data_IF_484861794804
#
_entry.id   IF_484861794804
#
_cell.length_a   1.000
_cell.length_b   1.000
_cell.length_c   1.000
_cell.angle_alpha   90.00
_cell.angle_beta   90.00
_cell.angle_gamma   90.00
#
_symmetry.space_group_name_H-M   'P 1'
#
loop_
_entity.id
_entity.type
_entity.pdbx_description
1 polymer ?
#
# COMPACT_ATOMS: atom_id res chain seq x y z
N UNK A 1 -6.46 2.35 21.72
CA UNK A 1 -6.39 2.27 20.08
C UNK A 1 -7.96 1.64 19.30
N UNK A 2 -8.08 1.88 18.30
CA UNK A 2 -9.79 2.02 17.71
C UNK A 2 -9.99 0.05 17.71
N UNK A 3 -10.74 -0.27 17.36
CA UNK A 3 -11.31 -1.65 17.04
C UNK A 3 -11.04 -2.05 15.97
N UNK A 4 -11.48 -0.77 14.92
CA UNK A 4 -10.85 -0.99 13.14
C UNK A 4 -9.44 -1.64 13.03
N UNK A 5 -8.72 -0.72 13.59
CA UNK A 5 -7.42 -0.87 13.55
C UNK A 5 -7.02 -2.18 14.47
N UNK A 6 -7.61 -2.84 15.12
CA UNK A 6 -7.19 -4.05 15.73
C UNK A 6 -7.33 -5.13 14.88
N UNK A 7 -8.79 -4.70 13.92
CA UNK A 7 -9.15 -6.22 13.34
C UNK A 7 -8.61 -5.84 11.86
N UNK A 8 -7.93 -4.76 11.51
CA UNK A 8 -7.16 -4.79 10.52
C UNK A 8 -5.44 -5.48 11.52
N UNK A 9 -5.10 -5.31 11.90
CA UNK A 9 -4.10 -6.01 12.82
C UNK A 9 -4.10 -7.32 13.08
N UNK A 10 -5.32 -7.61 13.50
CA UNK A 10 -5.18 -9.10 13.08
C UNK A 10 -5.40 -10.00 11.95
N UNK A 11 -5.98 -9.07 10.71
CA UNK A 11 -5.91 -10.00 10.25
C UNK A 11 -4.18 -9.66 8.74
N UNK A 12 -3.60 -9.09 9.51
CA UNK A 12 -2.09 -8.82 8.79
C UNK A 12 -1.39 -9.50 9.67
N UNK A 13 -1.41 -10.06 10.73
CA UNK A 13 0.10 -10.46 11.52
C UNK A 13 -1.24 -11.39 13.02
N UNK A 14 -0.76 -12.57 12.01
CA UNK A 14 -1.15 -14.09 12.81
C UNK A 14 -0.03 -14.30 13.77
N UNK A 15 1.39 -14.69 13.83
CA UNK A 15 2.73 -14.94 14.09
C UNK A 15 3.64 -13.64 14.45
N UNK A 16 3.52 -12.81 13.97
CA UNK A 16 4.62 -11.30 14.11
C UNK A 16 3.66 -10.19 14.81
N UNK A 17 4.80 -9.37 15.79
CA UNK A 17 3.98 -8.35 16.30
C UNK A 17 4.29 -6.80 15.37
N UNK A 18 3.23 -6.70 15.21
CA UNK A 18 3.21 -4.91 14.32
C UNK A 18 3.91 -3.86 14.72
N UNK A 19 3.89 -3.85 15.72
CA UNK A 19 4.99 -2.98 16.33
C UNK A 19 6.70 -3.28 16.22
N UNK A 20 7.13 -4.32 16.26
CA UNK A 20 8.28 -5.15 15.84
C UNK A 20 8.34 -4.52 14.58
N UNK A 21 7.47 -4.95 13.50
CA UNK A 21 7.73 -4.96 12.19
C UNK A 21 7.65 -2.82 12.02
N UNK A 22 6.83 -2.34 12.47
CA UNK A 22 7.05 -1.05 12.38
C UNK A 22 8.21 -0.04 13.00
N UNK A 23 8.67 -0.86 13.91
CA UNK A 23 10.46 0.05 14.18
C UNK A 23 11.54 -0.79 13.07
N UNK A 24 10.77 -2.16 12.65
CA UNK A 24 12.34 -2.65 11.86
C UNK A 24 12.22 -1.72 10.46
N UNK A 25 10.65 -1.30 10.13
CA UNK A 25 10.64 -0.25 8.86
C UNK A 25 10.69 1.09 9.07
N UNK A 26 11.17 1.52 9.96
CA UNK A 26 11.78 3.13 10.54
C UNK A 26 13.04 2.82 10.72
N UNK A 27 13.92 1.72 10.99
CA UNK A 27 15.00 1.84 11.40
C UNK A 27 15.82 1.99 9.78
N UNK A 28 15.22 1.28 8.41
CA UNK A 28 15.75 1.66 7.45
C UNK A 28 15.63 3.29 7.30
N UNK A 29 15.15 4.08 7.66
CA UNK A 29 15.05 5.40 7.62
C UNK A 29 16.11 6.02 8.40
N UNK A 30 16.99 5.69 9.33
CA UNK A 30 18.36 5.41 10.39
C UNK A 30 18.75 7.35 9.59
N UNK A 31 19.48 7.47 8.12
CA UNK A 31 19.59 8.42 7.71
C UNK A 31 18.62 9.63 7.97
N UNK A 32 17.49 9.49 7.60
CA UNK A 32 16.59 10.90 7.84
C UNK A 32 15.98 11.35 9.17
N UNK A 33 16.61 10.39 10.10
CA UNK A 33 16.07 10.65 11.53
C UNK A 33 16.94 11.16 12.01
N UNK A 34 18.09 11.29 11.59
CA UNK A 34 19.35 12.02 12.16
C UNK A 34 18.63 13.44 12.55
N UNK A 35 19.17 14.33 14.10
CA UNK A 35 18.59 15.38 14.20
C UNK A 35 19.47 16.38 13.06
N UNK A 36 19.04 17.88 13.01
CA UNK A 36 19.44 18.79 12.00
C UNK A 36 20.50 19.22 12.43
N UNK A 37 20.90 19.62 13.70
CA UNK A 37 21.87 19.71 14.41
C UNK A 37 22.01 19.55 15.70
N UNK A 38 23.01 18.99 16.66
CA UNK A 38 23.24 18.89 18.32
C UNK A 38 22.86 19.98 18.59
N UNK A 39 22.60 21.08 18.62
CA UNK A 39 21.55 22.15 19.51
C UNK A 39 20.13 22.49 18.82
N UNK A 40 20.12 22.58 17.85
CA UNK A 40 18.74 22.25 16.72
C UNK A 40 18.39 21.12 16.40
N UNK A 41 18.15 19.84 17.07
CA UNK A 41 17.34 18.70 16.59
C UNK A 41 16.43 18.57 15.63
N UNK A 42 15.29 19.42 15.45
CA UNK A 42 14.72 19.89 14.62
C UNK A 42 14.47 20.97 13.59
N UNK A 43 15.47 21.80 13.29
CA UNK A 43 15.96 23.13 12.80
C UNK A 43 14.90 24.13 13.05
N UNK A 44 14.94 25.00 11.89
CA UNK A 44 13.84 25.96 12.31
C UNK A 44 12.33 26.02 11.51
N UNK A 45 11.48 26.50 12.05
CA UNK A 45 10.65 26.93 10.85
C UNK A 45 10.58 27.04 9.20
N UNK A 46 10.24 25.76 8.23
CA UNK A 46 10.36 25.83 7.35
C UNK A 46 9.63 27.42 6.50
N UNK A 47 8.50 27.90 7.01
CA UNK A 47 7.43 28.10 6.61
C UNK A 47 8.42 29.39 5.53
N UNK A 48 9.02 30.04 5.50
CA UNK A 48 9.83 31.03 5.02
C UNK A 48 10.89 30.48 3.57
N UNK A 49 11.33 28.96 3.58
CA UNK A 49 12.17 28.29 3.28
C UNK A 49 11.80 27.97 1.40
N UNK A 50 12.75 28.46 0.94
CA UNK A 50 12.07 28.59 -0.88
C UNK A 50 11.75 27.29 -1.91
N UNK A 51 12.60 26.26 -1.11
CA UNK A 51 11.86 25.02 -1.33
C UNK A 51 11.12 24.18 -0.65
N UNK A 52 10.33 24.76 0.93
CA UNK A 52 9.25 24.39 1.20
C UNK A 52 7.90 25.05 0.66
N UNK A 53 8.19 26.69 0.27
CA UNK A 53 7.33 27.50 -0.57
C UNK A 53 6.79 26.65 -2.24
N UNK A 54 7.96 26.29 -2.86
CA UNK A 54 7.56 25.63 -4.15
C UNK A 54 7.17 24.32 -3.80
N UNK A 55 7.37 22.92 -2.86
CA UNK A 55 6.85 22.64 -2.22
C UNK A 55 5.37 22.39 -2.24
N UNK A 56 4.79 23.67 -1.45
CA UNK A 56 3.43 23.94 -1.39
C UNK A 56 2.53 24.44 -2.41
N UNK A 57 3.68 25.37 -3.74
CA UNK A 57 3.09 25.75 -4.74
C UNK A 57 2.73 24.15 -5.77
N UNK A 58 3.39 23.20 -5.52
CA UNK A 58 3.19 21.84 -6.57
C UNK A 58 1.53 21.30 -5.67
N UNK A 59 1.56 20.97 -4.74
CA UNK A 59 0.62 20.74 -3.86
C UNK A 59 -0.62 21.72 -3.54
N UNK A 60 -0.47 22.90 -4.44
CA UNK A 60 -1.53 23.99 -4.54
C UNK A 60 -2.09 23.32 -6.29
N UNK A 61 -1.04 22.73 -6.77
CA UNK A 61 -1.75 22.38 -8.19
C UNK A 61 -2.74 21.82 -8.53
N UNK A 62 -4.12 22.23 -9.33
CA UNK A 62 -5.05 20.90 -9.36
C UNK A 62 -4.72 19.98 -10.31
N UNK A 63 -3.64 20.14 -11.06
CA UNK A 63 -3.01 18.73 -12.07
C UNK A 63 -1.78 19.41 -12.47
N UNK A 64 -1.60 17.92 -12.83
CA UNK A 64 0.56 18.33 -13.27
C UNK A 64 1.12 18.53 -11.87
N UNK A 65 0.83 17.97 -10.84
CA UNK A 65 1.74 17.97 -9.78
C UNK A 65 2.98 17.29 -9.75
N UNK A 66 3.90 18.25 -9.81
CA UNK A 66 5.19 17.01 -9.86
C UNK A 66 5.80 16.84 -8.67
N UNK A 67 5.38 15.18 -8.50
CA UNK A 67 5.80 14.54 -7.24
C UNK A 67 7.65 14.29 -7.01
N UNK A 68 8.03 14.19 -8.26
CA UNK A 68 9.56 13.75 -8.28
C UNK A 68 9.75 14.85 -7.55
N UNK A 69 9.80 16.09 -8.20
CA UNK A 69 10.44 17.55 -7.25
C UNK A 69 9.69 17.28 -6.10
N UNK A 70 8.30 17.43 -5.70
CA UNK A 70 8.37 16.93 -3.90
C UNK A 70 9.25 16.42 -3.49
N UNK A 71 9.20 14.95 -3.63
CA UNK A 71 10.22 13.97 -2.96
C UNK A 71 11.55 14.70 -2.71
N UNK A 72 12.39 14.86 -4.07
CA UNK A 72 13.75 15.52 -4.19
C UNK A 72 13.97 16.60 -3.05
N UNK A 73 12.65 18.17 -2.77
CA UNK A 73 12.94 18.67 -1.95
C UNK A 73 12.26 18.30 -0.63
N UNK A 74 11.84 17.59 -0.20
CA UNK A 74 11.13 16.65 0.99
C UNK A 74 12.26 16.21 1.59
N UNK A 75 13.41 15.55 0.73
CA UNK A 75 14.62 15.11 1.02
C UNK A 75 15.22 15.96 1.84
N UNK A 76 16.03 16.68 0.61
CA UNK A 76 16.83 17.70 1.15
C UNK A 76 16.63 18.59 2.34
N UNK A 77 15.40 18.96 2.50
CA UNK A 77 14.93 20.06 3.64
C UNK A 77 14.57 18.69 5.04
N UNK A 78 13.94 17.43 5.01
CA UNK A 78 14.07 16.86 6.21
C UNK A 78 15.12 16.37 6.67
N UNK A 79 16.31 15.90 5.72
CA UNK A 79 17.56 15.64 6.38
C UNK A 79 18.64 17.40 6.55
N UNK A 80 17.86 18.33 5.70
CA UNK A 80 19.40 19.61 6.31
C UNK A 80 18.56 20.64 7.04
N UNK A 81 17.29 20.65 7.29
CA UNK A 81 16.55 22.33 7.24
C UNK A 81 15.74 21.51 8.18
N UNK A 82 14.73 21.22 8.40
CA UNK A 82 13.25 20.51 9.34
C UNK A 82 13.08 19.70 9.29
N UNK A 83 12.44 18.72 10.52
CA UNK A 83 12.25 18.04 10.85
C UNK A 83 10.77 18.49 11.30
N UNK A 84 9.87 18.84 9.71
CA UNK A 84 8.57 19.06 9.83
C UNK A 84 7.52 18.28 9.07
N UNK A 85 6.52 18.18 10.03
CA UNK A 85 5.58 17.15 9.98
C UNK A 85 4.62 17.44 8.15
N UNK A 86 4.63 18.41 7.96
CA UNK A 86 3.87 19.12 6.80
C UNK A 86 4.99 18.85 5.72
N UNK A 87 5.97 18.93 5.93
CA UNK A 87 6.91 18.41 4.66
C UNK A 87 7.28 16.81 4.70
N UNK A 88 6.66 16.03 5.48
CA UNK A 88 7.01 14.57 5.83
C UNK A 88 5.38 14.46 4.90
N UNK A 89 4.51 15.02 5.30
CA UNK A 89 2.99 14.29 4.92
C UNK A 89 2.82 14.58 3.46
N UNK A 90 3.45 15.91 2.81
CA UNK A 90 3.66 16.09 1.25
C UNK A 90 4.28 14.89 0.59
N UNK A 91 5.53 14.37 1.25
CA UNK A 91 6.52 13.25 0.87
C UNK A 91 6.02 12.24 0.59
N UNK A 92 5.46 11.85 1.84
CA UNK A 92 4.29 10.72 1.88
C UNK A 92 2.63 10.75 0.40
N UNK A 93 2.37 11.65 0.80
CA UNK A 93 1.74 12.00 -0.70
C UNK A 93 1.92 11.56 -2.15
N UNK A 94 3.88 12.43 -2.15
CA UNK A 94 4.04 12.01 -3.51
C UNK A 94 4.84 10.59 -3.89
N UNK A 95 5.15 10.24 -2.46
CA UNK A 95 5.62 8.64 -3.09
C UNK A 95 4.50 7.91 -3.28
N UNK A 96 3.34 7.84 -2.12
CA UNK A 96 1.68 6.98 -3.03
C UNK A 96 1.79 7.13 -4.62
N UNK A 97 1.89 8.66 -5.31
CA UNK A 97 1.51 8.89 -6.62
C UNK A 97 2.14 8.16 -7.43
N UNK A 98 3.29 8.15 -6.82
CA UNK A 98 4.99 7.27 -7.98
C UNK A 98 5.18 6.03 -7.65
N UNK A 99 5.23 5.06 -6.28
CA UNK A 99 5.77 4.16 -5.92
C UNK A 99 4.34 3.25 -5.60
N UNK A 100 3.68 4.07 -5.54
CA UNK A 100 1.98 3.08 -4.82
C UNK A 100 1.73 3.05 -3.06
N UNK A 101 1.09 1.75 -3.43
CA UNK A 101 1.07 1.72 -1.62
C UNK A 101 2.88 0.97 -1.17
N UNK A 102 3.01 0.60 -1.64
CA UNK A 102 4.62 1.12 -1.15
C UNK A 102 5.15 1.79 -0.65
N UNK A 103 5.11 3.07 -1.51
CA UNK A 103 5.60 4.49 -1.18
C UNK A 103 4.71 4.95 -0.32
N UNK A 104 3.15 4.89 0.14
CA UNK A 104 3.05 4.75 0.95
C UNK A 104 3.04 4.38 2.40
N UNK A 105 3.78 3.00 2.24
CA UNK A 105 3.71 1.96 3.20
C UNK A 105 5.65 2.54 4.12
N UNK A 106 6.52 3.30 3.16
CA UNK A 106 7.50 3.53 3.43
C UNK A 106 7.72 4.64 4.03
N UNK A 107 6.36 6.12 2.97
CA UNK A 107 6.40 7.20 3.64
C UNK A 107 5.56 7.22 5.43
N UNK A 108 4.76 6.02 5.53
CA UNK A 108 4.38 6.11 6.77
C UNK A 108 5.21 5.38 8.11
N UNK A 109 6.75 4.34 7.20
CA UNK A 109 7.64 4.53 8.27
C UNK A 109 8.44 5.02 8.66
N UNK A 110 8.95 6.17 7.55
CA UNK A 110 9.52 7.39 8.05
C UNK A 110 8.70 8.77 8.82
N UNK A 111 7.32 8.69 8.99
CA UNK A 111 6.72 9.41 9.46
C UNK A 111 6.62 8.79 11.33
N UNK A 112 6.80 7.70 11.01
CA UNK A 112 6.64 6.75 12.24
C UNK A 112 8.19 7.12 12.82
N UNK A 113 9.26 6.52 12.39
CA UNK A 113 10.21 7.25 13.11
C UNK A 113 10.70 8.57 13.39
N UNK A 114 10.30 9.93 12.31
CA UNK A 114 10.12 10.81 13.06
C UNK A 114 9.14 11.15 14.32
N UNK A 115 8.11 10.73 14.70
CA UNK A 115 7.49 10.77 15.61
C UNK A 115 7.57 10.37 16.56
N UNK A 116 7.98 9.17 16.83
CA UNK A 116 9.19 8.13 18.02
C UNK A 116 10.37 8.98 18.51
N UNK A 117 11.23 9.53 17.25
CA UNK A 117 12.41 10.52 18.41
C UNK A 117 12.43 11.95 18.17
N UNK A 118 11.68 12.17 17.47
CA UNK A 118 11.34 13.99 18.26
C UNK A 118 9.56 14.42 18.64
N UNK A 119 9.06 13.56 18.15
CA UNK A 119 7.51 13.19 19.03
C UNK A 119 7.17 14.59 19.11
N UNK A 120 6.60 15.63 20.46
CA UNK A 120 5.92 17.09 20.06
C UNK A 120 6.81 18.20 19.56
N UNK A 121 8.58 17.35 19.47
CA UNK A 121 9.48 18.44 18.46
C UNK A 121 9.08 19.26 17.84
N UNK A 122 8.62 18.32 16.81
CA UNK A 122 8.67 18.20 15.99
C UNK A 122 7.91 19.50 15.13
N UNK A 123 8.05 19.83 14.15
CA UNK A 123 7.63 21.29 13.35
C UNK A 123 5.95 21.10 12.39
N UNK A 124 5.08 21.62 12.50
CA UNK A 124 5.63 23.23 13.20
C UNK A 124 5.56 23.11 14.51
N UNK A 125 5.75 23.81 15.40
CA UNK A 125 6.11 23.43 16.79
C UNK A 125 4.78 24.14 17.32
N UNK A 126 4.00 24.81 17.17
CA UNK A 126 2.49 24.86 17.61
C UNK A 126 1.48 23.31 17.49
N UNK A 127 1.11 22.72 18.54
CA UNK A 127 0.37 21.62 18.93
C UNK A 127 -0.97 21.42 17.93
N UNK A 128 -1.97 22.21 17.57
CA UNK A 128 -2.86 22.59 16.84
C UNK A 128 -2.57 22.81 15.01
N UNK A 129 -1.35 23.18 15.17
CA UNK A 129 -0.69 23.71 13.53
C UNK A 129 -0.20 22.09 13.30
N UNK A 130 0.54 21.02 14.23
CA UNK A 130 1.02 20.15 14.04
C UNK A 130 -0.14 18.98 13.66
N UNK A 131 -0.95 19.07 14.63
CA UNK A 131 -2.14 17.76 14.69
C UNK A 131 -2.73 18.42 13.26
N UNK A 132 -3.25 19.48 12.96
CA UNK A 132 -3.55 19.30 11.70
C UNK A 132 -2.96 18.93 9.97
N UNK A 133 -1.38 19.24 10.19
CA UNK A 133 -0.46 18.70 9.46
C UNK A 133 -0.27 17.04 9.33
N UNK A 134 -0.66 16.33 10.69
CA UNK A 134 -0.66 14.98 10.59
C UNK A 134 -2.09 14.56 10.25
N UNK A 135 -3.40 15.22 10.20
CA UNK A 135 -4.53 14.73 10.30
C UNK A 135 -5.01 15.28 9.03
N UNK A 136 -4.04 15.58 8.04
CA UNK A 136 -4.03 15.95 6.52
C UNK A 136 -3.80 14.53 5.84
N UNK A 137 -3.06 13.70 6.32
CA UNK A 137 -2.76 11.92 5.65
C UNK A 137 -4.44 11.71 5.85
N UNK A 138 -5.42 11.97 6.95
CA UNK A 138 -7.00 11.21 6.86
C UNK A 138 -7.60 12.52 5.72
N UNK A 139 -7.36 13.54 5.35
CA UNK A 139 -8.40 14.22 4.17
C UNK A 139 -8.30 13.96 3.23
N UNK A 140 -9.62 14.56 1.95
CA UNK A 140 -9.79 14.26 1.27
C UNK A 140 -8.72 13.69 0.25
N UNK A 141 -7.87 15.17 -0.03
CA UNK A 141 -6.70 14.68 -1.32
C UNK A 141 -5.97 13.12 -0.95
N UNK A 142 -5.80 13.02 0.05
CA UNK A 142 -4.88 11.95 0.33
C UNK A 142 -5.71 10.25 0.25
N UNK A 143 -6.91 10.69 0.93
CA UNK A 143 -7.56 9.35 0.50
C UNK A 143 -8.61 9.30 -1.00
N UNK A 144 -8.74 10.40 -1.97
CA UNK A 144 -8.61 9.99 -3.00
C UNK A 144 -7.51 9.48 -3.82
N UNK A 145 -6.49 9.48 -3.62
CA UNK A 145 -5.26 9.89 -4.12
C UNK A 145 -5.11 7.74 -3.81
N UNK A 146 -5.54 7.67 -2.49
CA UNK A 146 -5.05 5.79 -2.30
C UNK A 146 -5.96 5.58 -3.05
N UNK A 147 -7.55 6.00 -3.26
CA UNK A 147 -8.28 5.28 -3.91
C UNK A 147 -8.12 4.71 -5.13
N UNK A 148 -6.87 5.34 -5.90
CA UNK A 148 -6.85 5.02 -7.27
C UNK A 148 -5.70 3.47 -7.63
N UNK A 149 -5.12 3.47 -5.96
CA UNK A 149 -4.59 1.73 -6.02
C UNK A 149 -5.33 0.73 -5.61
N UNK A 150 -6.66 0.63 -6.19
CA UNK A 150 -7.55 -0.42 -5.12
C UNK A 150 -6.97 -1.99 -4.51
N UNK A 151 -6.06 -1.97 -5.18
CA UNK A 151 -5.22 -3.58 -5.53
C UNK A 151 -4.16 -3.17 -3.87
N UNK A 152 -4.64 -4.88 -3.31
CA UNK A 152 -3.82 -4.82 -1.71
C UNK A 152 -2.76 -5.80 -2.07
N UNK A 153 -1.35 -5.17 -1.66
CA UNK A 153 -0.14 -5.99 -2.08
C UNK A 153 -0.27 -6.45 -0.25
N UNK A 154 0.13 -7.33 -0.11
CA UNK A 154 0.05 -7.46 1.05
C UNK A 154 0.66 -7.73 2.44
N UNK A 155 1.96 -7.24 1.58
CA UNK A 155 3.52 -6.65 2.41
C UNK A 155 3.23 -5.07 2.76
N UNK A 156 3.11 -4.56 1.60
CA UNK A 156 2.90 -2.91 1.63
C UNK A 156 1.89 -2.53 2.32
N UNK A 157 0.62 -3.37 2.21
CA UNK A 157 -0.93 -3.22 3.05
C UNK A 157 -0.36 -3.45 4.55
N UNK A 158 0.50 -4.89 5.32
CA UNK A 158 0.87 -4.80 6.93
C UNK A 158 1.68 -3.92 7.21
N UNK A 159 2.51 -3.31 6.26
CA UNK A 159 3.52 -2.41 6.54
C UNK A 159 2.75 -1.15 7.01
N UNK A 160 1.67 -0.73 6.00
CA UNK A 160 0.86 0.26 6.35
C UNK A 160 0.52 0.11 7.62
N UNK A 161 -0.35 -0.68 8.20
CA UNK A 161 -1.09 -1.30 9.09
C UNK A 161 -0.20 -1.18 10.58
N UNK A 162 0.81 -1.51 10.26
CA UNK A 162 2.26 -1.64 11.25
C UNK A 162 2.00 -0.05 11.77
N UNK A 163 2.75 0.79 10.60
CA UNK A 163 2.91 2.45 10.69
C UNK A 163 2.26 2.80 11.52
N UNK A 164 0.71 2.75 11.23
CA UNK A 164 -0.39 3.15 11.67
C UNK A 164 -0.71 2.92 13.22
N UNK A 165 -0.24 1.71 13.38
CA UNK A 165 -0.23 1.18 14.79
C UNK A 165 0.39 1.92 15.98
N UNK A 166 1.92 1.82 15.57
CA UNK A 166 2.96 2.80 15.98
C UNK A 166 2.61 3.96 16.45
N UNK A 167 2.24 4.74 14.98
CA UNK A 167 1.63 5.85 15.05
C UNK A 167 0.58 6.37 16.37
N UNK A 168 -0.42 5.74 16.26
CA UNK A 168 -1.15 5.56 17.23
C UNK A 168 -1.00 5.25 19.33
N UNK A 169 -0.08 4.54 18.97
CA UNK A 169 0.82 4.38 20.55
C UNK A 169 1.45 5.40 20.52
N UNK A 170 1.88 6.27 19.56
CA UNK A 170 3.12 7.55 19.62
C UNK A 170 2.25 8.53 20.52
N UNK A 171 1.02 9.11 19.46
CA UNK A 171 -0.06 9.78 19.53
C UNK A 171 -0.77 9.36 20.74
N UNK A 172 -1.26 8.61 21.83
CA UNK A 172 -1.26 8.24 23.23
C UNK A 172 -1.00 8.47 23.58
N UNK A 173 0.60 8.37 23.62
CA UNK A 173 1.69 8.93 24.66
C UNK A 173 1.84 10.23 24.71
N UNK A 174 1.62 11.48 24.01
CA UNK A 174 1.22 12.91 23.61
C UNK A 174 0.67 13.47 24.76
N UNK A 175 1.18 14.89 25.65
CA UNK A 175 0.45 14.90 27.04
C UNK A 175 -0.96 15.44 26.19
N UNK A 176 -2.33 16.23 27.19
CA UNK A 176 -3.33 16.43 26.42
C UNK A 176 -3.01 17.78 25.96
N UNK A 177 -2.42 18.59 26.07
CA UNK A 177 -2.06 20.23 26.00
C UNK A 177 -1.46 19.84 24.58
N UNK A 178 -1.15 18.60 23.73
CA UNK A 178 -0.06 18.76 22.55
C UNK A 178 -1.51 18.22 21.68
N UNK A 179 -2.56 17.60 21.63
CA UNK A 179 -3.77 17.64 21.34
C UNK A 179 -3.77 16.31 19.76
N UNK A 180 -3.48 14.94 20.58
CA UNK A 180 -3.42 14.07 19.69
C UNK A 180 -4.20 14.17 18.24
N UNK A 181 -3.60 13.63 17.48
CA UNK A 181 -3.89 13.77 16.07
C UNK A 181 -4.51 12.13 16.24
N UNK A 182 -5.72 12.36 15.28
CA UNK A 182 -6.68 10.88 14.80
C UNK A 182 -6.32 10.49 12.70
N UNK A 183 -6.01 9.99 12.76
CA UNK A 183 -5.62 9.18 11.30
C UNK A 183 -6.91 8.17 11.08
N UNK A 184 -8.63 8.02 11.82
CA UNK A 184 -9.51 7.32 11.56
C UNK A 184 -9.98 7.25 10.45
N UNK A 185 -9.95 8.36 9.58
CA UNK A 185 -10.61 8.46 7.90
C UNK A 185 -9.64 7.70 7.14
N UNK A 186 -8.41 7.79 7.36
CA UNK A 186 -7.82 7.00 6.21
C UNK A 186 -7.63 5.06 6.90
N UNK A 187 -7.45 5.06 8.19
CA UNK A 187 -7.90 3.61 8.89
C UNK A 187 -9.24 2.98 8.19
N UNK A 188 -9.95 3.39 8.30
CA UNK A 188 -11.25 3.13 7.70
C UNK A 188 -11.16 3.16 5.92
N UNK A 189 -10.44 3.89 5.36
CA UNK A 189 -10.48 4.03 3.49
C UNK A 189 -9.42 2.23 3.40
N UNK A 190 -8.46 2.10 4.33
CA UNK A 190 -7.75 1.24 4.40
C UNK A 190 -8.67 -0.46 4.67
N UNK A 191 -9.87 -0.30 5.49
CA UNK A 191 -10.33 -1.53 6.10
C UNK A 191 -11.45 -1.98 4.70
N UNK A 192 -12.24 -0.62 4.21
CA UNK A 192 -13.25 -0.49 3.13
C UNK A 192 -12.57 -1.15 1.47
N UNK A 193 -10.82 -0.73 1.28
CA UNK A 193 -10.08 -0.85 0.32
C UNK A 193 -9.74 -3.16 0.52
N UNK A 194 -9.53 -3.51 2.12
CA UNK A 194 -9.10 -4.36 2.16
C UNK A 194 -10.65 -5.14 1.90
N UNK A 195 -12.03 -5.12 2.54
CA UNK A 195 -13.18 -5.97 2.16
C UNK A 195 -13.18 -6.01 0.74
N UNK A 196 -13.10 -4.71 0.09
CA UNK A 196 -13.06 -4.47 -1.48
C UNK A 196 -12.17 -5.67 -2.17
N UNK A 197 -11.15 -6.22 -2.14
CA UNK A 197 -10.11 -6.69 -2.05
C UNK A 197 -9.98 -8.50 -2.33
N UNK A 198 -11.29 -8.41 -1.29
CA UNK A 198 -11.91 -9.94 -0.68
C UNK A 198 -11.12 -10.35 0.33
N UNK A 199 -10.09 -9.47 0.92
CA UNK A 199 -9.54 -9.88 2.24
C UNK A 199 -8.02 -9.82 2.22
N UNK A 200 -7.12 -10.02 2.92
CA UNK A 200 -5.88 -10.34 3.69
C UNK A 200 -5.32 -11.28 2.46
N UNK A 201 -6.69 -12.73 3.02
CA UNK A 201 -5.86 -13.90 2.24
C UNK A 201 -6.74 -13.85 1.08
N UNK A 202 -7.05 -13.01 -0.21
CA UNK A 202 -7.51 -13.29 -1.13
C UNK A 202 -6.28 -13.52 -2.12
N UNK A 203 -6.93 -15.01 -2.85
CA UNK A 203 -5.60 -15.46 -4.13
C UNK A 203 -6.01 -14.46 -4.75
N UNK A 204 -6.79 -14.07 -5.64
CA UNK A 204 -7.05 -13.22 -6.91
C UNK A 204 -7.37 -11.55 -6.34
N UNK A 205 -6.57 -10.53 -6.64
CA UNK A 205 -7.22 -9.11 -6.68
C UNK A 205 -8.89 -9.20 -7.19
N UNK A 206 -9.37 -8.57 -6.63
CA UNK A 206 -11.01 -8.85 -6.72
C UNK A 206 -11.43 -7.45 -7.19
N UNK A 207 -11.03 -6.37 -6.99
CA UNK A 207 -10.38 -5.29 -8.00
C UNK A 207 -9.06 -4.49 -8.25
N UNK A 208 -9.31 -4.79 -9.91
CA UNK A 208 -8.27 -4.51 -10.86
C UNK A 208 -8.58 -3.05 -11.32
N UNK A 209 -7.64 -2.25 -10.76
CA UNK A 209 -8.17 -0.86 -11.48
C UNK A 209 -6.77 -0.53 -12.75
N UNK A 210 -7.59 -0.49 -13.77
CA UNK A 210 -7.35 -0.46 -15.30
C UNK A 210 -6.79 1.08 -15.07
N UNK A 211 -5.46 1.57 -14.51
CA UNK A 211 -4.69 2.75 -14.49
C UNK A 211 -3.89 2.31 -15.54
N UNK A 212 -3.93 2.46 -16.39
CA UNK A 212 -2.46 3.31 -17.71
C UNK A 212 -1.56 3.88 -17.47
N UNK A 213 -0.89 3.06 -15.93
CA UNK A 213 0.79 3.74 -16.03
C UNK A 213 1.69 4.11 -17.01
N UNK A 214 1.76 4.75 -17.88
CA UNK A 214 3.28 5.16 -18.45
C UNK A 214 4.25 3.97 -17.95
N UNK A 215 3.98 2.87 -18.58
CA UNK A 215 4.82 2.29 -18.05
C UNK A 215 6.48 2.47 -19.03
N UNK A 216 7.45 2.41 -18.53
CA UNK A 216 8.89 2.10 -18.68
C UNK A 216 8.68 0.43 -18.65
N UNK A 217 8.98 0.02 -19.58
CA UNK A 217 9.26 -1.42 -20.04
C UNK A 217 10.41 -2.09 -19.16
N UNK A 218 10.06 -2.33 -18.34
CA UNK A 218 11.19 -3.53 -17.66
C UNK A 218 10.49 -4.02 -16.89
N UNK A 219 10.61 -5.48 -17.52
CA UNK A 219 10.13 -6.82 -17.35
C UNK A 219 9.15 -7.86 -16.54
N UNK A 220 8.39 -7.11 -16.97
CA UNK A 220 6.83 -8.11 -16.67
C UNK A 220 7.38 -9.09 -17.53
N UNK A 221 6.68 -10.59 -16.79
CA UNK A 221 6.51 -11.71 -17.94
C UNK A 221 5.72 -11.92 -19.25
N UNK A 222 6.17 -11.31 -19.82
CA UNK A 222 5.12 -11.06 -21.06
C UNK A 222 3.94 -12.74 -21.00
N UNK A 223 3.06 -12.70 -20.61
CA UNK A 223 2.44 -13.53 -20.95
C UNK A 223 1.89 -14.06 -22.43
N UNK A 224 2.65 -15.71 -22.36
CA UNK A 224 2.21 -15.84 -23.59
C UNK A 224 1.58 -15.87 -24.62
N UNK A 225 0.98 -15.33 -26.01
CA UNK A 225 0.08 -15.53 -26.53
C UNK A 225 -1.06 -16.47 -26.69
N UNK A 226 -1.95 -17.21 -26.34
CA UNK A 226 -2.31 -18.79 -26.67
C UNK A 226 -2.53 -18.28 -28.25
N UNK A 227 -2.36 -19.23 -28.99
CA UNK A 227 -1.98 -19.35 -30.50
C UNK A 227 -2.97 -21.00 -30.64
N UNK A 228 -2.86 -21.68 -29.53
CA UNK A 228 -3.47 -23.17 -30.17
C UNK A 228 -4.35 -23.10 -28.78
N UNK A 229 -5.82 -24.71 -28.74
CA UNK A 229 -6.32 -25.01 -28.17
C UNK A 229 -5.51 -26.52 -27.16
N UNK A 230 -4.34 -26.13 -27.06
CA UNK A 230 -2.91 -27.22 -26.86
C UNK A 230 -2.67 -26.09 -25.17
N UNK A 231 -2.00 -24.99 -26.10
CA UNK A 231 -1.48 -24.29 -25.24
C UNK A 231 -2.50 -23.43 -23.90
N UNK A 232 -3.57 -22.97 -24.63
CA UNK A 232 -4.83 -22.74 -23.83
C UNK A 232 -4.17 -23.80 -22.40
N UNK A 233 -4.54 -25.06 -22.58
CA UNK A 233 -4.62 -26.30 -21.87
C UNK A 233 -3.45 -26.34 -20.76
N UNK A 234 -2.26 -26.30 -21.39
CA UNK A 234 -1.25 -26.37 -20.74
C UNK A 234 -1.08 -24.83 -19.71
N UNK A 235 -1.10 -23.83 -20.44
CA UNK A 235 -1.58 -22.67 -19.72
C UNK A 235 -2.82 -22.89 -17.94
N UNK A 236 -3.60 -23.31 -18.89
CA UNK A 236 -4.75 -23.27 -17.36
C UNK A 236 -4.32 -24.00 -16.45
N UNK A 237 -3.43 -25.21 -17.04
CA UNK A 237 -2.93 -26.18 -15.97
C UNK A 237 -2.02 -25.82 -14.52
N UNK A 238 -1.04 -24.67 -15.20
CA UNK A 238 -0.21 -23.70 -14.42
C UNK A 238 -1.29 -23.07 -13.61
N UNK A 239 -2.13 -22.40 -14.18
CA UNK A 239 -2.83 -21.49 -13.25
C UNK A 239 -3.83 -22.31 -12.29
N UNK A 240 -4.29 -23.45 -12.69
CA UNK A 240 -4.98 -24.37 -11.41
C UNK A 240 -4.17 -25.18 -10.86
N UNK A 241 -2.97 -25.18 -11.07
CA UNK A 241 -2.11 -25.73 -9.80
C UNK A 241 -1.34 -24.66 -9.04
N UNK A 242 -1.52 -23.41 -9.32
CA UNK A 242 -1.15 -22.31 -8.44
C UNK A 242 -2.27 -22.12 -7.43
N UNK A 243 -3.65 -22.24 -7.93
CA UNK A 243 -5.00 -21.65 -7.11
C UNK A 243 -4.64 -23.21 -6.36
N UNK A 244 -4.53 -24.15 -6.49
CA UNK A 244 -4.76 -26.14 -5.52
C UNK A 244 -3.68 -25.82 -4.29
N UNK A 245 -2.31 -24.73 -4.49
CA UNK A 245 -1.53 -24.29 -3.49
C UNK A 245 -1.96 -23.55 -2.54
N UNK A 246 -2.72 -22.83 -3.07
CA UNK A 246 -3.70 -21.81 -1.80
C UNK A 246 -4.48 -22.16 -1.16
N UNK A 247 -4.56 -22.01 0.39
CA UNK A 247 -5.79 -22.05 1.31
C UNK A 247 -7.35 -22.73 0.47
N UNK A 248 -7.85 -23.50 0.72
CA UNK A 248 -9.14 -23.49 -0.05
C UNK A 248 -8.93 -23.08 -1.30
N UNK A 249 -8.55 -23.27 -2.24
CA UNK A 249 -8.26 -22.92 -3.51
C UNK A 249 -8.31 -24.41 -4.56
N UNK A 250 -8.48 -25.46 -3.48
CA UNK A 250 -9.08 -26.33 -4.85
C UNK A 250 -10.50 -26.60 -5.49
N UNK A 251 -11.78 -25.83 -4.58
CA UNK A 251 -12.72 -25.91 -5.64
C UNK A 251 -12.20 -24.79 -7.26
N UNK A 252 -11.74 -23.67 -6.83
CA UNK A 252 -11.34 -22.75 -8.06
C UNK A 252 -10.51 -23.47 -8.71
N UNK A 253 -9.37 -24.13 -8.47
CA UNK A 253 -8.70 -25.03 -9.53
C UNK A 253 -9.64 -26.20 -10.42
N UNK A 254 -10.66 -26.95 -9.61
CA UNK A 254 -11.40 -27.97 -10.19
C UNK A 254 -12.10 -27.04 -11.36
N UNK A 255 -12.72 -25.86 -10.69
CA UNK A 255 -14.23 -25.36 -11.82
C UNK A 255 -13.49 -24.76 -12.83
N UNK A 256 -12.32 -23.76 -12.80
CA UNK A 256 -11.14 -23.72 -13.98
C UNK A 256 -10.83 -24.73 -15.02
N UNK A 257 -10.49 -25.83 -14.55
CA UNK A 257 -10.13 -26.80 -15.58
C UNK A 257 -11.61 -27.73 -15.92
N UNK A 258 -12.56 -27.43 -14.87
CA UNK A 258 -14.15 -28.18 -15.56
C UNK A 258 -14.62 -27.48 -16.59
N UNK A 259 -14.39 -26.40 -16.33
CA UNK A 259 -15.37 -25.14 -17.07
C UNK A 259 -14.15 -25.06 -18.78
N UNK A 260 -13.16 -25.19 -18.76
CA UNK A 260 -12.39 -25.36 -19.88
C UNK A 260 -12.81 -26.38 -20.61
N UNK A 261 -13.13 -27.66 -19.83
CA UNK A 261 -12.79 -28.84 -20.47
C UNK A 261 -14.50 -29.39 -20.74
N UNK A 262 -14.87 -29.10 -20.32
CA UNK A 262 -16.83 -29.12 -20.63
C UNK A 262 -17.48 -27.89 -21.20
N UNK A 263 -17.06 -27.09 -20.97
CA UNK A 263 -18.18 -25.82 -21.53
C UNK A 263 -17.19 -25.48 -23.23
N UNK A 264 -16.69 -25.76 -23.35
CA UNK A 264 -15.28 -25.72 -24.91
C UNK A 264 -16.77 -27.23 -25.90
N UNK A 265 -17.17 -27.80 -25.32
CA UNK A 265 -17.38 -29.12 -26.00
C UNK A 265 -18.52 -28.93 -26.52
N UNK A 266 -18.78 -28.56 -27.40
CA UNK A 266 -20.57 -27.96 -28.12
C UNK A 266 -21.05 -29.62 -28.90
N UNK A 267 -20.50 -30.26 -29.20
CA UNK A 267 -21.26 -31.25 -30.01
C UNK A 267 -20.75 -32.65 -29.02
N UNK A 268 -21.73 -33.56 -29.25
CA UNK A 268 -21.62 -34.95 -29.19
C UNK A 268 -20.62 -35.94 -29.86
N UNK A 269 -19.66 -36.79 -29.20
CA UNK A 269 -18.61 -37.51 -30.21
C UNK A 269 -19.67 -38.48 -30.88
N UNK A 270 -19.31 -38.60 -31.76
CA UNK A 270 -20.34 -39.72 -32.82
C UNK A 270 -19.84 -41.39 -32.44
N UNK A 271 -20.85 -41.60 -32.01
CA UNK A 271 -21.22 -43.23 -31.68
C UNK A 271 -21.22 -44.24 -32.79
N UNK A 272 -20.93 -45.51 -32.66
CA UNK A 272 -21.93 -46.72 -33.26
C UNK A 272 -21.93 -48.03 -32.06
N UNK A 273 -23.16 -48.48 -32.06
CA UNK A 273 -23.78 -48.95 -31.18
C UNK A 273 -23.45 -48.84 -29.89
N UNK A 274 -23.64 -47.87 -29.23
CA UNK A 274 -23.65 -46.82 -28.13
C UNK A 274 -22.00 -46.68 -27.81
N UNK A 275 -20.88 -47.07 -28.33
CA UNK A 275 -19.35 -46.75 -28.37
C UNK A 275 -18.77 -45.43 -29.30
N UNK A 276 -18.27 -44.76 -27.83
CA UNK A 276 -17.62 -43.49 -29.09
C UNK A 276 -16.15 -44.09 -29.60
N UNK A 277 -15.45 -43.09 -30.47
CA UNK A 277 -13.65 -43.43 -30.17
C UNK A 277 -12.97 -42.76 -29.18
N UNK A 278 -13.44 -42.49 -27.88
CA UNK A 278 -12.60 -41.76 -27.40
C UNK A 278 -11.94 -42.91 -26.22
N UNK A 279 -10.65 -43.27 -26.33
CA UNK A 279 -10.00 -43.98 -25.74
C UNK A 279 -10.48 -43.69 -23.97
N UNK A 280 -10.64 -45.16 -23.45
CA UNK A 280 -11.37 -45.14 -21.55
C UNK A 280 -9.50 -44.65 -21.05
N UNK A 281 -10.25 -44.21 -19.95
CA UNK A 281 -9.00 -43.46 -19.06
C UNK A 281 -8.00 -45.09 -18.73
N UNK A 282 -6.85 -44.13 -18.75
CA UNK A 282 -5.34 -45.62 -17.81
C UNK A 282 -6.47 -46.17 -16.40
N UNK A 283 -6.19 -47.21 -16.66
CA UNK A 283 -6.09 -47.84 -15.53
C UNK A 283 -4.71 -48.21 -14.90
#
# INVERSE_FOLDING_TARGET
>A
MSELLQKLTRSCFADRDALDVARTQAALWQTWLLPVTADTPVGEDPGYHDDFLRIRDEMNKLSGTDTGLICQLAESLLLTQAKDVRIATYYIWARLHRDGERGLAEGLALLTGLVERFGTQLLPSRPASRKMALEWLAGEKMLDSLARYPEVAKEDFANIVAALNQLTVSFTAWPEDQHSPSLMPLINALESRLAQSGGMNAVVPQNSSSVTAPSSPVDAPQVQTITSGRDLLDQAKVLARYLNEQPQGWLSAHRLMKTLRWDTVHELPPDVDGKTRLAPPRT
#
